data_IF_402350595600
#
_entry.id   IF_402350595600
#
_cell.length_a   1.000
_cell.length_b   1.000
_cell.length_c   1.000
_cell.angle_alpha   90.00
_cell.angle_beta   90.00
_cell.angle_gamma   90.00
#
_symmetry.space_group_name_H-M   'P 1'
#
loop_
_entity.id
_entity.type
_entity.pdbx_description
1 polymer ?
#
# COMPACT_ATOMS: atom_id res chain seq x y z
N UNK A 1 -15.41 62.18 -47.44
CA UNK A 1 -16.51 61.49 -47.26
C UNK A 1 -16.87 61.48 -45.47
N UNK A 2 -18.19 61.98 -45.19
CA UNK A 2 -18.67 61.97 -44.10
C UNK A 2 -18.72 61.29 -43.00
N UNK A 3 -19.11 61.13 -41.51
CA UNK A 3 -19.62 62.02 -40.83
C UNK A 3 -19.17 61.06 -39.47
N UNK A 4 -19.09 61.54 -38.25
CA UNK A 4 -19.83 62.15 -36.98
C UNK A 4 -20.38 60.90 -36.46
N UNK A 5 -20.71 60.50 -35.15
CA UNK A 5 -20.92 61.11 -34.10
C UNK A 5 -21.15 60.29 -32.66
N UNK A 6 -20.54 60.35 -31.27
CA UNK A 6 -21.08 60.93 -30.58
C UNK A 6 -22.50 59.91 -29.78
N UNK A 7 -22.22 59.47 -28.58
CA UNK A 7 -22.82 59.88 -27.13
C UNK A 7 -23.03 58.36 -26.15
N UNK A 8 -22.43 58.38 -25.27
CA UNK A 8 -22.75 58.87 -23.68
C UNK A 8 -24.10 58.09 -23.10
N UNK A 9 -24.16 57.91 -22.18
CA UNK A 9 -24.65 58.00 -20.65
C UNK A 9 -25.99 56.83 -20.96
N UNK A 10 -26.19 56.01 -19.75
CA UNK A 10 -26.07 56.80 -18.02
C UNK A 10 -27.14 55.68 -17.22
N UNK A 11 -26.91 55.80 -15.99
CA UNK A 11 -27.78 55.93 -14.95
C UNK A 11 -29.03 54.71 -14.86
N UNK A 12 -29.25 53.82 -13.77
CA UNK A 12 -29.32 54.09 -12.03
C UNK A 12 -30.26 53.20 -11.49
N UNK A 13 -29.86 52.45 -10.49
CA UNK A 13 -30.62 53.43 -9.03
C UNK A 13 -30.91 51.93 -8.43
N UNK A 14 -30.54 51.49 -6.86
CA UNK A 14 -31.46 51.95 -5.38
C UNK A 14 -32.86 50.72 -5.40
N UNK A 15 -32.94 50.08 -4.84
CA UNK A 15 -33.13 50.64 -3.18
C UNK A 15 -33.55 49.39 -2.52
N UNK A 16 -33.03 48.84 -1.39
CA UNK A 16 -33.29 48.89 0.23
C UNK A 16 -34.84 47.82 -0.01
N UNK A 17 -34.88 47.00 1.43
CA UNK A 17 -35.31 46.89 2.93
C UNK A 17 -35.12 46.03 3.70
N UNK A 18 -35.28 45.98 5.15
CA UNK A 18 -34.97 45.63 6.15
C UNK A 18 -36.60 44.76 7.18
N UNK A 19 -36.41 44.14 7.69
CA UNK A 19 -37.82 43.95 9.08
C UNK A 19 -37.61 42.30 8.63
N UNK A 20 -37.76 41.20 9.77
CA UNK A 20 -38.59 41.74 11.26
C UNK A 20 -38.03 40.37 11.95
N UNK A 21 -38.19 40.32 12.93
CA UNK A 21 -38.03 39.26 14.13
C UNK A 21 -39.23 38.29 14.57
N UNK A 22 -38.91 37.63 14.85
CA UNK A 22 -40.01 36.43 15.50
C UNK A 22 -39.18 34.99 16.13
N UNK A 23 -39.18 35.14 17.35
CA UNK A 23 -38.62 34.15 18.48
C UNK A 23 -40.04 32.66 18.42
N UNK A 24 -40.00 31.92 18.47
CA UNK A 24 -40.70 30.82 19.14
C UNK A 24 -39.58 29.97 19.13
N UNK A 25 -39.86 28.78 19.97
CA UNK A 25 -39.58 27.68 20.60
C UNK A 25 -39.46 26.39 19.84
N UNK A 26 -38.47 25.72 19.59
CA UNK A 26 -37.74 23.95 20.11
C UNK A 26 -39.10 23.13 19.98
N UNK A 27 -38.71 22.34 19.06
CA UNK A 27 -38.64 20.87 18.76
C UNK A 27 -37.40 19.95 17.89
N UNK A 28 -37.22 19.28 18.46
CA UNK A 28 -35.58 18.58 18.23
C UNK A 28 -36.14 17.30 17.09
N UNK A 29 -35.31 18.37 16.28
CA UNK A 29 -34.53 17.53 14.90
C UNK A 29 -33.06 17.14 15.27
N UNK A 30 -32.81 15.56 15.60
CA UNK A 30 -31.83 15.62 15.65
C UNK A 30 -30.89 15.47 14.31
N UNK A 31 -30.35 16.63 13.69
CA UNK A 31 -29.48 16.34 12.85
C UNK A 31 -28.50 15.59 12.91
N UNK A 32 -28.50 14.58 12.44
CA UNK A 32 -27.17 13.68 12.25
C UNK A 32 -26.43 13.97 11.41
N UNK A 33 -25.55 14.68 12.08
CA UNK A 33 -24.14 15.02 11.03
C UNK A 33 -23.77 13.85 10.61
N UNK A 34 -24.29 13.49 9.87
CA UNK A 34 -22.99 12.52 8.54
C UNK A 34 -21.95 13.20 8.10
N UNK A 35 -20.55 13.33 9.14
CA UNK A 35 -19.35 13.67 9.13
C UNK A 35 -18.98 12.76 9.66
N UNK A 36 -19.21 11.50 9.06
CA UNK A 36 -18.09 10.57 8.79
C UNK A 36 -17.26 10.89 7.96
N UNK A 37 -16.42 11.99 8.18
CA UNK A 37 -14.97 11.54 7.32
C UNK A 37 -14.24 10.64 7.83
N UNK A 38 -14.16 9.85 7.06
CA UNK A 38 -13.16 8.74 6.90
C UNK A 38 -11.43 9.43 7.50
N UNK A 39 -11.81 9.14 8.63
CA UNK A 39 -10.08 9.77 9.26
C UNK A 39 -9.38 8.49 9.41
N UNK A 40 -8.94 8.95 7.96
CA UNK A 40 -7.32 8.26 7.45
C UNK A 40 -6.73 7.94 8.44
N UNK A 41 -6.15 6.87 8.74
CA UNK A 41 -5.61 6.06 9.62
C UNK A 41 -4.13 6.97 9.17
N UNK A 42 -4.03 7.68 9.90
CA UNK A 42 -2.29 8.82 9.67
C UNK A 42 -1.38 6.88 10.66
N UNK A 43 -1.14 6.62 10.29
CA UNK A 43 0.15 5.62 10.71
C UNK A 43 1.46 6.48 10.54
N UNK A 44 2.00 6.89 11.46
CA UNK A 44 3.09 7.49 11.84
C UNK A 44 4.93 6.70 10.93
N UNK A 45 4.40 5.69 11.06
CA UNK A 45 5.82 4.85 10.64
C UNK A 45 5.11 3.28 10.57
N UNK A 46 5.23 2.24 9.44
CA UNK A 46 5.57 0.86 8.71
C UNK A 46 6.48 0.29 9.51
N UNK A 47 6.32 -0.72 10.16
CA UNK A 47 7.47 -1.51 10.28
C UNK A 47 8.05 -2.30 9.46
N UNK A 48 8.86 -2.88 9.24
CA UNK A 48 9.87 -3.51 7.91
C UNK A 48 9.53 -4.76 7.96
N UNK A 49 9.31 -5.66 7.01
CA UNK A 49 9.31 -7.09 7.82
C UNK A 49 10.85 -7.63 7.71
N UNK A 50 10.72 -8.89 8.19
CA UNK A 50 11.94 -9.51 8.58
C UNK A 50 12.82 -10.67 8.00
N UNK A 51 13.55 -11.15 7.44
CA UNK A 51 14.14 -12.14 6.54
C UNK A 51 15.47 -12.89 7.57
N UNK A 52 14.92 -13.85 8.08
CA UNK A 52 16.60 -14.93 8.98
C UNK A 52 16.80 -16.39 8.16
N UNK A 53 17.44 -16.40 8.38
CA UNK A 53 17.77 -17.83 8.04
C UNK A 53 18.08 -18.85 9.21
N UNK A 54 17.43 -19.66 9.65
CA UNK A 54 17.79 -20.90 10.49
C UNK A 54 18.29 -22.05 9.88
N UNK A 55 19.88 -22.36 9.92
CA UNK A 55 20.52 -23.65 8.94
C UNK A 55 19.58 -24.67 9.89
N UNK A 56 20.20 -25.77 9.20
CA UNK A 56 19.98 -27.38 9.61
C UNK A 56 20.69 -27.52 10.84
N UNK A 57 21.78 -26.89 10.76
CA UNK A 57 22.92 -27.23 12.41
C UNK A 57 22.12 -26.68 13.60
N UNK A 58 21.70 -25.67 13.04
CA UNK A 58 20.41 -24.87 14.37
C UNK A 58 20.87 -23.76 15.29
N UNK A 59 21.80 -23.23 13.85
CA UNK A 59 22.17 -21.47 14.31
C UNK A 59 21.24 -20.96 13.77
N UNK A 60 20.94 -19.88 14.51
CA UNK A 60 20.02 -18.92 14.12
C UNK A 60 20.68 -17.49 14.31
N UNK A 61 21.33 -16.72 13.28
CA UNK A 61 21.85 -15.60 13.09
C UNK A 61 22.69 -15.22 12.37
N UNK A 62 22.15 -14.89 10.76
CA UNK A 62 22.20 -14.56 9.79
C UNK A 62 21.03 -13.58 9.16
N UNK A 63 21.13 -12.13 8.81
CA UNK A 63 19.95 -11.00 8.35
C UNK A 63 20.49 -11.88 7.04
N UNK A 64 19.32 -11.94 6.18
CA UNK A 64 19.57 -12.45 4.92
C UNK A 64 18.91 -11.03 3.75
N UNK A 65 19.48 -11.04 3.16
CA UNK A 65 19.79 -9.95 2.12
C UNK A 65 18.45 -9.90 1.17
N UNK A 66 17.70 -8.62 1.43
CA UNK A 66 16.58 -8.72 0.92
C UNK A 66 16.29 -6.70 0.73
N UNK A 67 15.54 -7.08 -0.46
CA UNK A 67 14.92 -5.40 -0.73
C UNK A 67 13.34 -5.34 -0.16
N UNK A 68 12.96 -4.38 0.60
CA UNK A 68 12.10 -3.95 0.68
C UNK A 68 11.36 -2.57 -0.17
N UNK A 69 10.28 -2.41 -0.79
CA UNK A 69 9.96 -1.48 -1.26
C UNK A 69 8.32 -1.31 -0.85
N UNK A 70 7.57 -0.26 -0.48
CA UNK A 70 6.68 0.20 -0.21
C UNK A 70 5.69 0.92 -2.45
N UNK A 71 5.21 -0.14 -2.49
CA UNK A 71 4.50 0.65 -4.08
C UNK A 71 3.63 1.19 -4.06
N UNK A 72 2.62 1.50 -3.63
CA UNK A 72 1.75 2.55 -3.02
C UNK A 72 0.87 2.40 -1.73
N UNK A 73 0.30 3.43 -1.29
CA UNK A 73 -0.36 3.33 -0.29
C UNK A 73 -1.91 4.72 -0.39
N UNK A 74 -2.83 4.10 -0.08
CA UNK A 74 -4.55 4.55 -0.20
C UNK A 74 -4.65 5.20 -1.66
N UNK A 75 -3.88 4.99 -2.80
CA UNK A 75 -4.01 4.98 -4.17
C UNK A 75 -3.25 4.37 -4.77
N UNK A 76 -4.08 3.02 -5.59
CA UNK A 76 -3.50 1.43 -5.80
C UNK A 76 -3.70 1.42 -7.27
N UNK A 77 -3.74 2.14 -8.26
CA UNK A 77 -3.83 2.58 -9.80
C UNK A 77 -3.71 1.01 -10.31
N UNK A 78 -4.18 0.15 -11.42
CA UNK A 78 -3.71 -1.20 -11.58
C UNK A 78 -2.83 -0.53 -12.51
N UNK A 79 -1.89 0.53 -12.87
CA UNK A 79 -0.84 1.06 -13.30
C UNK A 79 0.28 0.97 -12.40
N UNK A 80 0.10 0.88 -11.26
CA UNK A 80 1.37 0.80 -9.78
C UNK A 80 1.98 -0.87 -10.41
N UNK A 81 2.22 -0.91 -11.42
CA UNK A 81 3.48 -1.97 -11.90
C UNK A 81 4.86 -1.87 -11.23
N UNK A 82 5.54 -3.31 -10.60
CA UNK A 82 6.59 -3.35 -9.35
C UNK A 82 7.55 -3.75 -10.65
N UNK A 83 8.73 -3.28 -10.67
CA UNK A 83 9.73 -3.69 -11.34
C UNK A 83 10.92 -4.62 -10.34
N UNK A 84 10.81 -5.73 -10.18
CA UNK A 84 11.63 -6.60 -9.53
C UNK A 84 13.23 -6.32 -9.56
N UNK A 85 13.98 -5.58 -8.64
CA UNK A 85 14.97 -5.14 -8.53
C UNK A 85 16.00 -6.43 -8.48
N UNK A 86 17.36 -5.94 -9.39
CA UNK A 86 18.53 -7.27 -8.72
C UNK A 86 18.90 -7.09 -7.47
N UNK A 87 18.89 -8.61 -6.85
CA UNK A 87 19.45 -8.53 -5.42
C UNK A 87 19.93 -9.82 -5.72
N UNK A 88 21.27 -9.05 -4.35
CA UNK A 88 22.70 -10.01 -4.41
C UNK A 88 22.12 -11.55 -3.80
N UNK A 89 22.23 -12.16 -4.13
CA UNK A 89 21.76 -14.03 -3.85
C UNK A 89 22.35 -14.08 -2.01
N UNK A 90 21.66 -14.24 -1.06
CA UNK A 90 21.87 -14.86 0.25
C UNK A 90 22.61 -16.42 0.37
N UNK A 91 23.29 -16.29 1.19
CA UNK A 91 24.02 -17.98 1.21
C UNK A 91 23.06 -18.85 2.16
N UNK A 92 22.45 -19.71 1.53
CA UNK A 92 21.86 -20.57 2.33
C UNK A 92 22.29 -22.25 1.44
N UNK A 93 21.86 -23.09 1.70
CA UNK A 93 22.11 -24.58 2.15
C UNK A 93 20.75 -25.16 1.35
N UNK A 94 20.62 -26.49 0.92
CA UNK A 94 19.32 -27.06 1.02
C UNK A 94 19.20 -27.46 2.44
N UNK A 95 18.01 -27.90 2.77
CA UNK A 95 17.38 -28.04 4.03
C UNK A 95 17.55 -27.19 5.43
N UNK A 96 18.07 -25.94 4.48
CA UNK A 96 17.88 -24.41 5.58
C UNK A 96 16.35 -24.19 5.84
N UNK A 97 16.32 -23.24 6.24
CA UNK A 97 14.79 -22.35 6.26
C UNK A 97 15.42 -20.96 6.58
N UNK A 98 13.92 -20.58 6.08
CA UNK A 98 14.06 -19.17 5.98
C UNK A 98 12.57 -18.46 6.46
N UNK A 99 12.97 -17.93 7.60
CA UNK A 99 11.93 -17.64 8.36
C UNK A 99 11.75 -15.99 7.65
N UNK A 100 10.35 -15.63 7.91
CA UNK A 100 10.04 -14.40 7.24
C UNK A 100 9.08 -14.03 8.37
N UNK A 101 9.10 -12.78 8.93
CA UNK A 101 8.09 -12.62 9.96
C UNK A 101 7.62 -10.76 9.50
N UNK A 102 6.13 -10.87 9.52
CA UNK A 102 5.74 -9.37 9.10
C UNK A 102 5.07 -8.91 10.51
N UNK A 103 4.58 -9.38 11.91
CA UNK A 103 4.21 -9.24 13.25
C UNK A 103 4.12 -8.01 13.23
N UNK A 104 4.66 -7.00 13.08
CA UNK A 104 4.94 -5.56 13.46
C UNK A 104 4.73 -4.92 12.04
N UNK A 105 4.22 -5.44 11.08
CA UNK A 105 3.44 -4.35 9.96
C UNK A 105 1.95 -4.06 10.74
N UNK A 106 1.83 -3.00 10.82
CA UNK A 106 0.34 -2.24 10.78
C UNK A 106 0.15 -1.24 9.94
N UNK A 107 -1.19 -1.54 9.23
CA UNK A 107 -2.20 -2.37 9.48
C UNK A 107 -1.28 -3.76 8.84
N UNK A 108 -2.08 -4.96 9.84
CA UNK A 108 -1.93 -6.05 9.11
C UNK A 108 -2.27 -6.19 7.68
N UNK A 109 -1.28 -7.24 6.72
CA UNK A 109 -1.99 -7.30 5.38
C UNK A 109 -3.01 -8.24 5.18
N UNK A 110 -3.93 -7.87 4.43
CA UNK A 110 -5.06 -8.70 4.02
C UNK A 110 -4.84 -10.14 3.15
N UNK A 111 -4.17 -9.98 2.26
CA UNK A 111 -3.25 -11.18 1.44
C UNK A 111 -1.83 -10.17 1.47
N UNK A 112 -1.43 -11.97 1.26
CA UNK A 112 0.05 -11.71 1.13
C UNK A 112 0.34 -13.81 0.06
N UNK A 113 0.98 -12.71 -0.85
CA UNK A 113 1.76 -14.14 -2.24
C UNK A 113 2.78 -14.00 -2.05
N UNK A 114 3.69 -15.46 -2.61
CA UNK A 114 4.90 -15.74 -2.60
C UNK A 114 4.88 -15.76 -3.70
N UNK A 115 6.21 -14.93 -4.52
CA UNK A 115 5.98 -15.00 -6.36
C UNK A 115 7.54 -15.71 -6.24
N UNK A 116 6.96 -16.50 -7.27
CA UNK A 116 8.42 -17.02 -8.13
C UNK A 116 9.23 -15.95 -9.37
N UNK A 117 9.96 -15.39 -9.06
CA UNK A 117 10.79 -14.50 -10.62
C UNK A 117 11.89 -15.07 -10.89
N UNK A 118 11.98 -15.10 -12.18
CA UNK A 118 12.76 -15.31 -13.17
C UNK A 118 14.03 -14.46 -13.11
N UNK A 119 15.31 -15.28 -12.66
CA UNK A 119 16.18 -14.27 -12.28
C UNK A 119 16.69 -13.43 -13.45
N UNK A 120 17.03 -13.83 -14.87
CA UNK A 120 17.34 -13.13 -15.86
C UNK A 120 16.45 -12.01 -16.42
N UNK A 121 15.26 -12.43 -16.86
CA UNK A 121 13.87 -11.78 -17.56
C UNK A 121 13.67 -10.78 -16.03
N UNK A 122 13.27 -10.79 -14.72
CA UNK A 122 12.57 -10.43 -14.02
C UNK A 122 11.10 -10.32 -14.00
N UNK A 123 10.74 -11.40 -14.42
CA UNK A 123 9.21 -11.76 -14.77
C UNK A 123 8.73 -12.49 -13.93
N UNK A 124 7.33 -12.49 -12.97
CA UNK A 124 6.84 -13.49 -12.65
C UNK A 124 6.56 -14.98 -13.53
N UNK A 125 6.98 -15.77 -12.58
CA UNK A 125 7.07 -17.45 -12.90
C UNK A 125 5.51 -17.69 -12.57
N UNK A 126 5.23 -17.69 -11.08
CA UNK A 126 4.43 -18.43 -10.72
C UNK A 126 4.05 -17.54 -9.61
N UNK A 127 2.62 -17.30 -8.74
CA UNK A 127 2.11 -16.70 -7.58
C UNK A 127 1.38 -17.68 -6.75
N UNK A 128 1.72 -17.63 -5.50
CA UNK A 128 0.94 -18.27 -4.61
C UNK A 128 0.89 -17.77 -3.25
N UNK A 129 -1.08 -17.94 -3.13
CA UNK A 129 -1.00 -16.72 -1.71
C UNK A 129 -0.94 -17.72 -0.98
N UNK A 130 -0.27 -16.73 0.58
CA UNK A 130 0.17 -17.33 1.55
C UNK A 130 -1.14 -17.34 2.46
N UNK A 131 -1.27 -18.05 3.92
CA UNK A 131 -2.42 -17.26 5.05
C UNK A 131 -1.53 -16.28 5.91
N UNK A 132 -2.18 -15.21 5.96
CA UNK A 132 -1.60 -13.94 6.75
C UNK A 132 -2.22 -14.02 7.90
N UNK A 133 -2.47 -14.85 8.47
CA UNK A 133 -2.20 -15.10 9.93
C UNK A 133 -1.22 -15.96 10.80
N UNK A 134 -0.46 -16.24 9.69
CA UNK A 134 0.63 -17.15 9.83
C UNK A 134 2.07 -16.32 9.66
N UNK A 135 2.07 -15.56 10.81
CA UNK A 135 3.74 -15.08 11.10
C UNK A 135 3.92 -15.29 12.08
N UNK A 136 5.88 -15.34 12.33
CA UNK A 136 6.71 -15.81 11.13
C UNK A 136 6.18 -17.22 10.29
N UNK A 137 6.15 -16.62 8.87
CA UNK A 137 5.90 -18.16 8.27
C UNK A 137 7.48 -18.62 7.47
N UNK A 138 7.75 -19.71 7.57
CA UNK A 138 9.14 -20.24 6.97
C UNK A 138 9.17 -20.98 5.83
N UNK A 139 9.72 -20.89 4.86
CA UNK A 139 10.03 -21.75 3.65
C UNK A 139 11.08 -23.03 3.79
N UNK A 140 11.19 -23.82 3.67
CA UNK A 140 12.40 -24.97 3.38
C UNK A 140 13.31 -24.91 1.96
N UNK A 141 14.24 -24.52 2.10
CA UNK A 141 15.15 -24.72 0.99
C UNK A 141 15.28 -25.87 0.25
N UNK A 142 14.91 -26.15 -0.93
CA UNK A 142 15.45 -27.24 -1.77
C UNK A 142 15.83 -26.98 -3.11
N UNK A 143 15.81 -28.38 -3.54
CA UNK A 143 16.95 -28.00 -4.99
C UNK A 143 16.16 -27.33 -5.91
N UNK A 144 15.15 -26.99 -5.58
CA UNK A 144 14.42 -26.56 -7.01
C UNK A 144 14.62 -24.86 -6.77
N UNK A 145 14.70 -24.30 -5.45
CA UNK A 145 14.71 -23.14 -5.24
C UNK A 145 15.83 -22.26 -5.20
N UNK A 146 17.45 -23.10 -4.81
CA UNK A 146 18.32 -22.46 -5.06
C UNK A 146 18.58 -21.64 -6.71
N UNK A 147 18.95 -20.71 -6.70
CA UNK A 147 19.79 -19.77 -7.76
C UNK A 147 18.23 -19.15 -8.14
N UNK A 148 17.22 -19.30 -7.45
CA UNK A 148 15.83 -18.35 -8.20
C UNK A 148 16.09 -16.89 -7.10
N UNK A 149 15.25 -15.94 -7.69
CA UNK A 149 14.42 -15.35 -7.27
C UNK A 149 13.54 -14.82 -6.81
N UNK A 150 12.74 -14.68 -5.54
CA UNK A 150 11.12 -14.31 -5.02
C UNK A 150 10.74 -12.88 -4.29
N UNK A 151 9.28 -12.68 -4.43
CA UNK A 151 9.33 -11.72 -3.80
C UNK A 151 8.28 -12.45 -2.70
N UNK A 152 7.68 -11.99 -1.50
CA UNK A 152 6.59 -11.63 -1.22
C UNK A 152 5.96 -10.13 -1.09
N UNK A 153 5.02 -10.49 -1.82
CA UNK A 153 3.96 -9.68 -1.67
C UNK A 153 3.03 -9.39 -0.91
N UNK A 154 2.89 -8.01 -0.34
CA UNK A 154 1.86 -7.57 0.81
C UNK A 154 0.73 -6.46 0.21
N UNK A 155 -0.50 -7.41 0.21
CA UNK A 155 -1.78 -6.22 0.12
C UNK A 155 -2.70 -6.19 0.76
N UNK A 156 -3.10 -4.81 0.80
CA UNK A 156 -3.99 -4.55 1.96
C UNK A 156 -5.20 -4.27 0.96
N UNK A 157 -6.53 -4.89 1.49
CA UNK A 157 -7.73 -4.52 0.21
C UNK A 157 -8.99 -4.60 1.01
N UNK A 158 -9.50 -3.69 0.38
CA UNK A 158 -11.12 -3.43 0.82
C UNK A 158 -12.26 -3.83 0.13
N UNK A 159 -12.49 -5.16 0.44
CA UNK A 159 -13.36 -5.96 -0.70
C UNK A 159 -12.25 -5.99 -2.04
N UNK A 160 -12.55 -5.42 -3.28
CA UNK A 160 -12.19 -5.51 -4.54
C UNK A 160 -10.87 -4.83 -4.49
N UNK A 161 -10.85 -3.80 -3.94
CA UNK A 161 -10.18 -2.51 -4.15
C UNK A 161 -9.21 -2.73 -3.27
N UNK A 162 -7.58 -2.54 -4.19
CA UNK A 162 -6.21 -2.56 -3.15
C UNK A 162 -6.04 -1.30 -2.78
N UNK A 163 -5.99 -1.19 -1.42
CA UNK A 163 -5.59 0.32 -0.83
C UNK A 163 -3.81 0.26 -0.42
N UNK A 164 -3.49 -0.25 -0.62
CA UNK A 164 -2.38 -1.21 -0.26
C UNK A 164 -1.32 -1.85 -0.70
N UNK A 165 -0.22 -1.90 -1.16
CA UNK A 165 0.78 -2.40 -1.87
C UNK A 165 2.10 -2.79 -1.51
N UNK A 166 2.97 -3.41 -1.05
CA UNK A 166 4.57 -3.93 -0.89
C UNK A 166 5.04 -4.69 -0.99
N UNK A 167 6.21 -5.03 -1.35
CA UNK A 167 7.49 -5.78 -2.03
C UNK A 167 8.59 -6.27 -0.74
N UNK A 168 8.46 -7.42 -0.57
CA UNK A 168 10.06 -7.91 -0.34
C UNK A 168 10.45 -9.13 -0.90
N UNK A 169 11.66 -8.46 -1.78
CA UNK A 169 12.33 -9.18 -2.50
C UNK A 169 13.48 -10.02 -2.04
N UNK A 170 13.80 -11.19 -2.56
CA UNK A 170 14.87 -12.11 -1.66
C UNK A 170 15.61 -12.98 -2.74
N UNK A 171 16.95 -12.74 -2.94
CA UNK A 171 17.42 -14.38 -4.08
C UNK A 171 18.09 -15.21 -2.79
N UNK A 172 18.09 -16.52 -3.73
CA UNK A 172 18.51 -17.67 -2.76
C UNK A 172 20.35 -18.24 -3.30
N UNK A 173 21.21 -18.28 -2.96
CA UNK A 173 22.13 -18.43 -3.87
C UNK A 173 22.07 -19.21 -4.67
#
# INVERSE_FOLDING_TARGET
MLAQRRIKNDEDKEEITQGIINENENTNQKVVDTNDKNTLLEFETMALPTIKIMTSEGTNNFVFDHSYAEVCWMDCDEWNTYNYPEIHSGDVEIGDKLQIDWKMIEPYPTEINLIHIDSETHKEITKEKKDTNISPFTITIDEKMIENQYALEFLWQNGEVIEGRSMLDFKLK
#
